data_IF_910375472422
#
_entry.id   IF_910375472422
#
_cell.length_a   1.000
_cell.length_b   1.000
_cell.length_c   1.000
_cell.angle_alpha   90.00
_cell.angle_beta   90.00
_cell.angle_gamma   90.00
#
_symmetry.space_group_name_H-M   'P 1'
#
loop_
_entity.id
_entity.type
_entity.pdbx_description
1 polymer ?
#
# COMPACT_ATOMS: atom_id res chain seq x y z
N UNK A 1 8.73 3.78 -11.51
CA UNK A 1 7.66 3.43 -10.54
C UNK A 1 8.09 2.77 -9.31
N UNK A 2 7.56 2.99 -7.88
CA UNK A 2 8.09 2.84 -6.56
C UNK A 2 6.92 1.89 -6.28
N UNK A 3 6.90 1.05 -5.34
CA UNK A 3 5.39 0.67 -4.06
C UNK A 3 5.55 2.21 -3.24
N UNK A 4 4.39 2.95 -3.20
CA UNK A 4 4.64 4.28 -2.72
C UNK A 4 4.57 4.13 -1.20
N UNK A 5 3.42 2.63 -0.64
CA UNK A 5 3.82 2.41 0.59
C UNK A 5 3.80 0.87 0.70
N UNK A 6 5.10 0.17 0.99
CA UNK A 6 5.21 -1.01 0.93
C UNK A 6 5.10 -1.42 3.16
N UNK A 7 4.23 -1.93 2.84
CA UNK A 7 3.71 -2.30 4.52
C UNK A 7 4.45 -3.38 5.12
N UNK A 8 4.76 -3.17 6.75
CA UNK A 8 5.25 -4.63 6.98
C UNK A 8 4.18 -4.55 7.90
N UNK A 9 3.96 -6.63 8.33
CA UNK A 9 2.99 -6.36 9.66
C UNK A 9 3.73 -7.18 10.61
N UNK A 10 2.67 -7.47 12.01
CA UNK A 10 3.13 -8.31 12.97
C UNK A 10 2.10 -9.92 12.72
N UNK A 11 2.55 -10.62 11.98
CA UNK A 11 1.63 -11.50 12.40
C UNK A 11 1.82 -12.87 12.94
N UNK A 12 1.13 -13.46 14.01
CA UNK A 12 1.24 -14.43 15.34
C UNK A 12 0.21 -16.00 14.62
N UNK A 13 0.69 -16.53 15.64
CA UNK A 13 0.56 -18.12 15.30
C UNK A 13 -1.03 -17.74 16.11
N UNK A 14 -2.16 -18.33 15.16
CA UNK A 14 -3.51 -17.79 16.13
C UNK A 14 -3.94 -18.92 17.21
N UNK A 15 -3.56 -20.10 17.48
CA UNK A 15 -3.54 -20.51 18.94
C UNK A 15 -2.31 -19.43 20.07
N UNK A 16 -1.50 -19.21 19.79
CA UNK A 16 -0.64 -18.44 20.79
C UNK A 16 -1.79 -17.15 20.85
N UNK A 17 -2.58 -15.97 20.23
CA UNK A 17 -3.48 -15.59 19.98
C UNK A 17 -4.38 -15.52 20.97
N UNK A 18 -4.38 -16.78 20.97
CA UNK A 18 -5.76 -17.28 21.45
C UNK A 18 -6.16 -17.48 23.18
N UNK A 19 -4.53 -17.63 23.28
CA UNK A 19 -4.05 -17.81 24.94
C UNK A 19 -3.88 -16.91 26.09
N UNK A 20 -3.93 -15.63 25.23
CA UNK A 20 -3.32 -14.65 25.99
C UNK A 20 -4.57 -13.09 26.38
N UNK A 21 -4.89 -12.56 27.52
CA UNK A 21 -5.73 -11.84 27.82
C UNK A 21 -6.56 -10.90 26.63
N UNK A 22 -7.38 -10.59 26.97
CA UNK A 22 -8.22 -9.52 25.84
C UNK A 22 -7.41 -8.05 26.40
N UNK A 23 -6.85 -7.89 27.92
CA UNK A 23 -6.06 -7.04 27.64
C UNK A 23 -4.60 -7.07 27.47
N UNK A 24 -4.12 -7.99 27.06
CA UNK A 24 -2.76 -8.78 26.39
C UNK A 24 -2.64 -8.51 25.05
N UNK A 25 -3.85 -8.65 24.44
CA UNK A 25 -4.32 -8.63 22.75
C UNK A 25 -3.98 -6.86 22.49
N UNK A 26 -4.92 -6.51 23.43
CA UNK A 26 -5.10 -4.61 23.32
C UNK A 26 -3.92 -4.46 23.20
N UNK A 27 -2.91 -4.90 24.35
CA UNK A 27 -1.54 -4.06 24.62
C UNK A 27 -0.79 -4.34 23.53
N UNK A 28 -0.78 -5.73 22.92
CA UNK A 28 0.26 -6.00 21.40
C UNK A 28 -0.51 -5.21 20.20
N UNK A 29 -1.48 -4.93 20.06
CA UNK A 29 -2.16 -4.30 19.19
C UNK A 29 -2.04 -2.64 19.14
N UNK A 30 -1.77 -2.28 20.44
CA UNK A 30 -1.38 -0.28 20.37
C UNK A 30 0.05 -0.48 20.21
N UNK A 31 1.09 -1.27 20.95
CA UNK A 31 2.59 -1.40 20.85
C UNK A 31 2.80 -1.79 19.13
N UNK A 32 2.32 -2.38 18.57
CA UNK A 32 2.27 -2.24 16.71
C UNK A 32 2.10 -1.21 16.47
N UNK A 33 0.87 -0.74 16.98
CA UNK A 33 0.62 0.72 16.28
C UNK A 33 1.61 1.39 16.38
N UNK A 34 2.03 1.69 17.69
CA UNK A 34 3.13 2.80 18.38
C UNK A 34 4.58 2.49 17.36
N UNK A 35 4.78 1.28 16.97
CA UNK A 35 5.86 1.42 16.06
C UNK A 35 5.95 1.22 15.10
N UNK A 36 4.66 1.12 14.31
CA UNK A 36 4.23 1.31 13.18
C UNK A 36 4.95 2.76 12.83
N UNK A 37 4.43 3.75 13.49
CA UNK A 37 4.43 4.90 13.40
C UNK A 37 6.27 5.20 13.86
N UNK A 38 6.58 5.18 14.79
CA UNK A 38 8.10 5.32 15.22
C UNK A 38 9.21 4.53 14.05
N UNK A 39 8.84 3.55 13.67
CA UNK A 39 9.77 2.78 12.03
C UNK A 39 9.20 3.80 11.17
N UNK A 40 8.06 3.79 11.10
CA UNK A 40 8.39 4.83 9.80
C UNK A 40 8.82 6.05 9.90
N UNK A 41 8.92 6.82 10.97
CA UNK A 41 9.40 7.91 10.57
C UNK A 41 11.01 8.32 10.87
N UNK A 42 11.74 6.86 11.49
CA UNK A 42 12.98 6.38 11.74
C UNK A 42 13.47 6.35 10.29
N UNK A 43 12.89 4.91 9.47
CA UNK A 43 12.97 5.30 7.87
C UNK A 43 12.85 5.94 7.07
N UNK A 44 12.39 6.94 7.41
CA UNK A 44 12.10 8.76 6.33
C UNK A 44 13.25 9.35 6.96
N UNK A 45 13.72 9.51 8.47
CA UNK A 45 15.24 10.12 8.69
C UNK A 45 16.28 9.39 7.83
N UNK A 46 16.34 8.46 8.03
CA UNK A 46 17.03 7.44 7.42
C UNK A 46 17.20 7.52 5.76
N UNK A 47 16.54 7.58 5.22
CA UNK A 47 16.54 7.67 3.93
C UNK A 47 16.56 9.21 3.34
N UNK A 48 16.43 10.14 4.51
CA UNK A 48 16.90 11.38 3.88
C UNK A 48 18.06 11.63 3.49
N UNK A 49 19.13 11.20 5.24
CA UNK A 49 20.49 10.82 5.32
C UNK A 49 20.92 10.01 4.34
N UNK A 50 20.34 9.21 3.91
CA UNK A 50 21.20 7.82 2.09
C UNK A 50 20.95 9.16 1.24
N UNK A 51 20.53 10.08 1.11
CA UNK A 51 20.70 10.58 -0.31
C UNK A 51 22.05 11.27 -0.58
N UNK A 52 22.79 11.97 0.71
CA UNK A 52 23.90 12.50 0.62
C UNK A 52 25.25 11.34 0.47
N UNK A 53 25.07 10.15 1.17
CA UNK A 53 26.07 8.66 0.42
C UNK A 53 25.53 8.43 -1.05
N UNK A 54 24.21 8.45 -1.60
CA UNK A 54 24.30 7.92 -2.94
C UNK A 54 25.04 9.31 -3.62
N UNK A 55 24.85 10.88 -3.82
CA UNK A 55 25.48 11.82 -3.93
C UNK A 55 27.28 11.65 -4.35
N UNK A 56 27.75 11.10 -2.92
CA UNK A 56 29.37 11.02 -2.43
C UNK A 56 29.62 9.60 -3.19
N UNK A 57 28.85 8.55 -3.89
CA UNK A 57 29.00 7.02 -4.40
C UNK A 57 29.18 7.28 -5.84
N UNK A 58 28.56 9.15 -6.25
CA UNK A 58 28.38 9.21 -7.55
C UNK A 58 27.57 8.60 -8.48
N UNK A 59 26.22 8.61 -7.36
CA UNK A 59 24.97 7.70 -7.87
C UNK A 59 24.05 8.88 -9.05
N UNK A 60 23.75 8.36 -10.12
CA UNK A 60 22.64 8.74 -11.19
C UNK A 60 21.12 8.52 -11.14
N UNK A 61 21.13 9.76 -10.40
CA UNK A 61 19.10 9.34 -10.17
C UNK A 61 18.00 10.17 -11.13
N UNK A 62 17.76 9.05 -12.18
CA UNK A 62 16.47 9.55 -13.38
C UNK A 62 15.28 9.70 -13.05
N UNK A 63 14.49 10.56 -13.21
CA UNK A 63 13.17 10.74 -13.13
C UNK A 63 12.46 10.36 -14.23
N UNK A 64 11.34 9.25 -14.11
CA UNK A 64 10.57 9.10 -15.33
C UNK A 64 9.85 10.72 -15.65
N UNK A 65 9.00 10.30 -16.73
CA UNK A 65 8.14 11.30 -17.44
C UNK A 65 6.97 10.96 -16.36
N UNK A 66 6.03 12.24 -16.66
CA UNK A 66 4.53 11.78 -17.16
C UNK A 66 3.96 11.10 -17.93
N UNK A 67 4.26 10.91 -19.09
CA UNK A 67 4.01 9.88 -19.48
C UNK A 67 4.32 8.68 -19.55
N UNK A 68 5.21 8.25 -19.21
CA UNK A 68 5.91 7.06 -18.29
C UNK A 68 4.59 6.55 -17.32
N UNK A 69 4.38 7.27 -16.55
CA UNK A 69 3.23 7.17 -15.08
C UNK A 69 2.20 7.15 -15.76
N UNK A 70 1.74 7.98 -16.82
CA UNK A 70 0.30 7.32 -17.43
C UNK A 70 0.17 5.90 -18.26
N UNK A 71 1.57 5.60 -19.18
CA UNK A 71 1.69 4.53 -19.62
C UNK A 71 1.53 3.32 -18.93
N UNK A 72 1.97 3.11 -17.68
CA UNK A 72 1.98 2.19 -16.79
C UNK A 72 0.54 2.38 -16.19
N UNK A 73 -0.04 3.03 -15.63
CA UNK A 73 -1.52 3.92 -15.13
C UNK A 73 -2.40 2.98 -15.84
N UNK A 74 -2.28 2.94 -17.24
CA UNK A 74 -3.36 2.27 -18.23
C UNK A 74 -2.86 0.57 -18.49
N UNK A 75 -1.78 0.03 -17.84
CA UNK A 75 -1.88 -1.08 -17.95
C UNK A 75 -1.97 -1.65 -15.97
N UNK A 76 -1.85 -0.69 -15.00
CA UNK A 76 -1.50 -0.88 -13.62
C UNK A 76 -3.70 -1.28 -13.40
N UNK A 77 -3.75 -0.22 -14.14
CA UNK A 77 -5.50 -0.62 -13.64
C UNK A 77 -6.28 -2.22 -14.59
N UNK A 78 -6.35 -2.38 -15.47
CA UNK A 78 -6.86 -3.64 -15.68
C UNK A 78 -6.24 -5.07 -14.98
N UNK A 79 -4.96 -4.45 -14.39
CA UNK A 79 -4.38 -5.86 -13.53
C UNK A 79 -5.22 -5.58 -11.92
N UNK A 80 -5.30 -4.92 -11.32
CA UNK A 80 -5.63 -4.55 -9.98
C UNK A 80 -7.00 -5.42 -9.85
N UNK A 81 -8.18 -5.13 -11.31
CA UNK A 81 -9.46 -5.72 -11.48
C UNK A 81 -9.24 -7.13 -11.47
N UNK A 82 -7.73 -7.48 -12.72
CA UNK A 82 -7.88 -8.79 -12.67
C UNK A 82 -7.06 -10.16 -11.75
N UNK A 83 -6.27 -8.82 -10.16
CA UNK A 83 -5.95 -9.88 -9.12
C UNK A 83 -7.54 -9.66 -8.37
N UNK A 84 -7.73 -9.10 -8.23
CA UNK A 84 -8.89 -8.48 -7.35
C UNK A 84 -10.19 -9.24 -8.02
N UNK A 85 -10.07 -9.64 -8.85
CA UNK A 85 -11.39 -11.15 -9.80
C UNK A 85 -10.75 -12.53 -9.94
N UNK A 86 -9.70 -12.92 -8.54
CA UNK A 86 -9.03 -14.37 -8.53
C UNK A 86 -9.62 -14.60 -7.26
N UNK A 87 -10.22 -14.21 -6.29
CA UNK A 87 -11.12 -14.13 -5.05
C UNK A 87 -11.95 -13.62 -4.67
N UNK A 88 -12.95 -13.79 -3.97
CA UNK A 88 -14.00 -13.03 -3.48
C UNK A 88 -13.66 -12.22 -2.27
N UNK A 89 -12.46 -12.46 -1.28
CA UNK A 89 -11.75 -11.31 0.19
C UNK A 89 -11.26 -10.57 -0.79
N UNK A 90 -10.33 -11.05 -1.92
CA UNK A 90 -9.40 -9.86 -2.79
C UNK A 90 -10.37 -8.87 -3.71
N UNK A 91 -11.32 -9.39 -3.60
CA UNK A 91 -12.45 -8.46 -4.69
C UNK A 91 -13.17 -7.48 -3.70
N UNK A 92 -13.15 -7.81 -2.24
CA UNK A 92 -13.89 -6.96 -1.22
C UNK A 92 -13.02 -5.83 -0.93
N UNK A 93 -11.92 -6.78 -0.45
CA UNK A 93 -10.74 -5.57 0.06
C UNK A 93 -10.35 -4.59 -1.47
N UNK A 94 -10.66 -4.73 -2.35
CA UNK A 94 -10.28 -3.88 -3.66
C UNK A 94 -11.50 -3.04 -3.87
N UNK A 95 -12.47 -3.37 -3.79
CA UNK A 95 -13.92 -2.75 -3.45
C UNK A 95 -13.81 -1.63 -2.77
N UNK A 96 -13.10 -1.51 -1.23
CA UNK A 96 -13.15 -0.73 -0.43
C UNK A 96 -12.02 0.30 -0.78
N UNK A 97 -11.08 -0.32 -1.12
CA UNK A 97 -9.67 0.51 -1.47
C UNK A 97 -10.28 1.59 -3.23
N UNK A 98 -10.93 1.30 -3.70
CA UNK A 98 -11.34 1.63 -4.75
C UNK A 98 -12.33 2.63 -4.64
N UNK A 99 -13.61 2.22 -4.01
CA UNK A 99 -14.59 3.69 -3.49
C UNK A 99 -13.88 4.58 -2.85
N UNK A 100 -12.80 4.43 -1.73
CA UNK A 100 -12.13 5.35 -1.52
C UNK A 100 -11.36 6.32 -2.20
N UNK A 101 -10.48 5.57 -3.18
CA UNK A 101 -9.90 6.52 -4.54
C UNK A 101 -10.85 7.05 -5.34
N UNK A 102 -11.70 6.63 -5.37
CA UNK A 102 -12.76 7.25 -6.28
C UNK A 102 -13.88 8.39 -5.51
N UNK A 103 -13.71 8.39 -4.19
CA UNK A 103 -14.26 9.51 -3.24
C UNK A 103 -13.63 10.70 -3.62
N UNK A 104 -14.55 11.63 -3.24
CA UNK A 104 -13.95 13.55 -3.14
C UNK A 104 -12.95 13.52 -2.41
N UNK A 105 -12.54 12.60 -1.29
CA UNK A 105 -11.47 12.37 -0.35
C UNK A 105 -10.04 12.79 -0.98
N UNK A 106 -10.23 11.81 -2.25
CA UNK A 106 -8.60 11.53 -2.67
C UNK A 106 -8.91 11.91 -4.31
N UNK A 107 -10.06 11.31 -4.72
CA UNK A 107 -9.84 11.56 -6.16
C UNK A 107 -8.78 11.16 -7.24
N UNK A 108 -7.91 10.04 -6.68
CA UNK A 108 -7.16 9.26 -7.69
C UNK A 108 -7.45 8.32 -8.49
N UNK A 109 -8.46 8.27 -8.98
CA UNK A 109 -9.25 6.93 -9.86
C UNK A 109 -10.63 7.66 -10.26
N UNK A 110 -10.50 8.08 -11.55
CA UNK A 110 -11.85 8.38 -12.01
C UNK A 110 -12.72 7.23 -12.85
N UNK A 111 -13.84 7.72 -13.19
CA UNK A 111 -14.96 6.73 -13.66
C UNK A 111 -14.51 6.37 -15.13
N UNK A 112 -13.41 6.99 -16.19
CA UNK A 112 -13.01 7.05 -16.96
C UNK A 112 -11.77 6.00 -17.31
N UNK A 113 -11.06 6.03 -16.35
CA UNK A 113 -10.11 5.12 -15.93
C UNK A 113 -10.22 3.75 -15.84
N UNK A 114 -11.40 3.11 -14.77
CA UNK A 114 -11.93 1.74 -14.96
C UNK A 114 -12.66 1.37 -15.98
N UNK A 115 -13.31 2.26 -16.73
CA UNK A 115 -14.16 2.36 -18.18
C UNK A 115 -14.22 0.25 -18.38
N UNK A 116 -15.15 0.00 -18.46
CA UNK A 116 -15.21 -1.56 -18.83
C UNK A 116 -14.46 -2.45 -18.09
N UNK A 117 -14.13 -1.90 -16.85
CA UNK A 117 -13.96 -3.21 -15.72
C UNK A 117 -14.88 -3.69 -15.07
N UNK A 118 -14.99 -4.67 -14.32
CA UNK A 118 -16.13 -5.25 -13.63
C UNK A 118 -15.10 -6.33 -12.65
N UNK A 119 -16.12 -6.07 -11.39
CA UNK A 119 -15.45 -6.95 -9.70
C UNK A 119 -16.67 -8.13 -10.22
N UNK A 120 -16.10 -9.18 -9.86
CA UNK A 120 -17.30 -10.67 -9.86
C UNK A 120 -17.73 -10.69 -8.97
N UNK A 121 -17.14 -10.70 -7.65
CA UNK A 121 -17.81 -10.43 -6.58
C UNK A 121 -18.80 -9.36 -5.89
N UNK A 122 -18.48 -7.92 -6.37
CA UNK A 122 -19.22 -6.73 -5.76
C UNK A 122 -20.60 -6.57 -5.85
#
# INVERSE_FOLDING_TARGET
>A
LYQPVDLMDLTVSNRSWNKISPAMKQFVEMEVHVYSDMHHAKIQKADQAAWKKFEDAGTVVTRLSQDDVEAFTKLAVPRWFAWANKDKDAAQAFKIQLDYMMSGSLGYVTPDQIKGQKLKWS
#
